data_IF_485991255382
#
_entry.id   IF_485991255382
#
_cell.length_a   1.000
_cell.length_b   1.000
_cell.length_c   1.000
_cell.angle_alpha   90.00
_cell.angle_beta   90.00
_cell.angle_gamma   90.00
#
_symmetry.space_group_name_H-M   'P 1'
#
loop_
_entity.id
_entity.type
_entity.pdbx_description
1 polymer ?
#
# COMPACT_ATOMS: atom_id res chain seq x y z
N UNK A 1 7.04 4.55 27.00
CA UNK A 1 7.02 3.61 26.48
C UNK A 1 5.30 4.08 25.63
N UNK A 2 4.86 3.76 24.60
CA UNK A 2 3.85 4.47 23.75
C UNK A 2 3.40 3.10 22.99
N UNK A 3 3.04 2.38 23.52
CA UNK A 3 1.58 1.21 23.18
C UNK A 3 0.62 1.42 24.10
N UNK A 4 -0.40 2.74 23.79
CA UNK A 4 -1.40 2.81 24.34
C UNK A 4 -2.63 1.55 23.66
N UNK A 5 -2.34 0.62 24.93
CA UNK A 5 -3.80 -0.75 24.93
C UNK A 5 -5.04 -0.07 25.32
N UNK A 6 -5.98 -0.12 24.61
CA UNK A 6 -7.40 0.48 25.00
C UNK A 6 -8.06 -1.09 25.97
N UNK A 7 -8.75 -0.78 26.59
CA UNK A 7 -9.13 -1.95 27.48
C UNK A 7 -10.02 -2.65 26.19
N UNK A 8 -9.76 -4.17 25.80
CA UNK A 8 -10.20 -4.66 24.56
C UNK A 8 -10.79 -5.97 25.67
N UNK A 9 -10.44 -6.14 26.71
CA UNK A 9 -10.52 -7.80 26.86
C UNK A 9 -9.62 -9.29 26.09
N UNK A 10 -10.44 -9.88 26.15
CA UNK A 10 -9.97 -11.04 25.55
C UNK A 10 -9.65 -11.48 24.19
N UNK A 11 -8.60 -11.21 23.31
CA UNK A 11 -8.38 -11.11 22.05
C UNK A 11 -7.28 -12.06 21.24
N UNK A 12 -7.70 -12.35 20.15
CA UNK A 12 -6.21 -12.74 19.27
C UNK A 12 -5.36 -12.18 18.85
N UNK A 13 -4.11 -12.10 18.55
CA UNK A 13 -3.63 -10.69 18.13
C UNK A 13 -2.69 -11.20 16.99
N UNK A 14 -2.35 -10.06 15.75
CA UNK A 14 -1.91 -10.63 14.90
C UNK A 14 -0.57 -9.18 15.00
N UNK A 15 0.47 -9.12 14.02
CA UNK A 15 1.49 -8.04 14.44
C UNK A 15 2.01 -8.03 12.77
N UNK A 16 2.59 -6.42 12.53
CA UNK A 16 3.06 -6.39 10.82
C UNK A 16 3.12 -5.23 11.05
N UNK A 17 4.05 -4.74 9.26
CA UNK A 17 3.62 -3.75 8.71
C UNK A 17 2.71 -3.29 8.13
N UNK A 18 1.83 -4.64 7.63
CA UNK A 18 0.88 -4.97 6.64
C UNK A 18 1.06 -3.41 4.99
N UNK A 19 2.49 -3.36 5.07
CA UNK A 19 2.28 -2.47 3.75
C UNK A 19 1.67 -3.21 2.45
N UNK A 20 1.26 -2.55 2.00
CA UNK A 20 0.35 -2.79 0.54
C UNK A 20 -1.01 -3.54 0.67
N UNK A 21 -1.49 -4.40 2.16
CA UNK A 21 -2.52 -5.28 2.35
C UNK A 21 -2.23 -6.26 1.15
N UNK A 22 -1.66 -6.56 1.05
CA UNK A 22 -1.51 -7.87 0.05
C UNK A 22 -2.35 -8.85 0.33
N UNK A 23 -2.85 -9.71 -0.55
CA UNK A 23 -3.31 -11.25 -0.32
C UNK A 23 -3.53 -12.08 1.15
N UNK A 24 -1.79 -12.15 1.39
CA UNK A 24 -0.95 -13.01 2.59
C UNK A 24 -1.32 -12.37 3.54
N UNK A 25 -1.38 -11.19 3.79
CA UNK A 25 -1.93 -9.41 4.86
C UNK A 25 -3.23 -9.95 5.01
N UNK A 26 -4.37 -9.98 3.91
CA UNK A 26 -6.14 -10.11 4.14
C UNK A 26 -5.84 -11.68 4.90
N UNK A 27 -5.45 -12.49 4.50
CA UNK A 27 -5.03 -14.14 5.31
C UNK A 27 -5.09 -14.01 6.53
N UNK A 28 -3.66 -13.01 6.37
CA UNK A 28 -3.44 -13.18 7.92
C UNK A 28 -4.44 -12.56 9.07
N UNK A 29 -5.44 -11.55 8.61
CA UNK A 29 -6.13 -10.70 9.39
C UNK A 29 -7.54 -11.70 9.47
N UNK A 30 -7.94 -12.49 8.62
CA UNK A 30 -9.20 -13.34 8.19
C UNK A 30 -8.95 -14.60 9.06
N UNK A 31 -7.56 -14.96 9.28
CA UNK A 31 -7.18 -16.66 10.22
C UNK A 31 -7.52 -16.35 11.76
N UNK A 32 -6.69 -14.70 12.08
CA UNK A 32 -6.69 -14.16 13.45
C UNK A 32 -8.01 -13.84 13.55
N UNK A 33 -8.97 -13.42 12.92
CA UNK A 33 -10.46 -12.89 13.19
C UNK A 33 -11.52 -14.65 13.31
N UNK A 34 -11.10 -15.26 12.51
CA UNK A 34 -11.73 -17.26 12.43
C UNK A 34 -11.01 -17.80 13.86
N UNK A 35 -9.57 -17.57 14.72
CA UNK A 35 -9.48 -17.97 15.50
C UNK A 35 -9.72 -17.01 16.73
N UNK A 36 -10.36 -15.90 16.47
CA UNK A 36 -10.49 -14.87 18.32
C UNK A 36 -12.16 -15.41 18.56
N UNK A 37 -13.04 -15.27 16.98
CA UNK A 37 -14.37 -15.89 17.18
C UNK A 37 -14.56 -17.61 17.63
N UNK A 38 -13.90 -18.22 17.66
CA UNK A 38 -14.00 -19.69 17.80
C UNK A 38 -13.43 -19.87 19.47
N UNK A 39 -13.02 -18.34 20.20
CA UNK A 39 -12.31 -18.41 21.74
C UNK A 39 -13.25 -17.14 21.89
N UNK A 40 -14.23 -16.76 21.67
CA UNK A 40 -15.13 -16.01 22.37
C UNK A 40 -14.26 -14.26 22.03
N UNK A 41 -13.43 -14.47 21.43
CA UNK A 41 -12.47 -13.20 21.68
C UNK A 41 -12.81 -11.99 20.73
N UNK A 42 -11.79 -11.18 20.49
CA UNK A 42 -11.94 -9.98 19.76
C UNK A 42 -10.70 -10.50 18.92
N UNK A 43 -10.83 -10.04 17.57
CA UNK A 43 -9.36 -10.12 16.36
C UNK A 43 -8.65 -8.48 16.60
N UNK A 44 -7.30 -8.61 16.82
CA UNK A 44 -6.37 -7.66 16.93
C UNK A 44 -5.32 -7.42 16.19
N UNK A 45 -5.15 -6.41 15.02
CA UNK A 45 -4.22 -6.26 14.23
C UNK A 45 -3.41 -5.37 14.76
N UNK A 46 -1.87 -5.79 15.18
CA UNK A 46 -0.82 -4.33 15.28
C UNK A 46 -0.02 -4.16 14.66
N UNK A 47 -0.13 -2.94 13.71
CA UNK A 47 0.37 -2.41 12.83
C UNK A 47 2.17 -1.91 14.00
N UNK A 48 3.13 -2.08 13.03
CA UNK A 48 4.35 -1.40 13.38
C UNK A 48 4.58 -0.02 12.09
N UNK A 49 4.47 1.42 12.87
CA UNK A 49 5.51 2.23 12.01
C UNK A 49 6.05 3.45 13.03
N UNK A 50 7.26 3.81 12.25
CA UNK A 50 7.62 3.51 11.14
C UNK A 50 7.94 1.72 10.98
N UNK A 51 7.92 1.53 9.72
CA UNK A 51 8.43 0.26 9.53
C UNK A 51 9.93 -0.22 10.13
N UNK A 52 10.16 -1.71 10.54
CA UNK A 52 11.18 -1.88 12.02
C UNK A 52 12.45 -1.57 10.88
N UNK A 53 12.43 -1.77 9.75
CA UNK A 53 13.94 -1.96 8.63
C UNK A 53 14.61 -0.32 8.88
N UNK A 54 13.45 1.16 8.82
CA UNK A 54 14.07 1.89 9.02
C UNK A 54 14.64 2.38 10.07
N UNK A 55 14.33 1.83 11.49
CA UNK A 55 14.59 2.29 12.52
C UNK A 55 15.85 1.10 13.19
N UNK A 56 16.04 -0.37 12.61
CA UNK A 56 17.33 -1.05 12.41
C UNK A 56 18.31 -0.82 11.79
N UNK A 57 18.04 0.29 10.41
CA UNK A 57 18.80 0.40 9.21
C UNK A 57 18.97 1.98 9.43
N UNK A 58 19.43 2.82 10.11
CA UNK A 58 19.37 4.15 10.15
C UNK A 58 19.61 4.83 8.72
N UNK A 59 19.06 5.69 7.96
CA UNK A 59 19.17 5.52 6.54
C UNK A 59 18.32 5.20 5.33
N UNK A 60 18.18 3.92 5.69
CA UNK A 60 16.76 3.30 4.77
C UNK A 60 15.74 3.60 4.49
N UNK A 61 14.67 4.24 3.67
CA UNK A 61 13.58 4.84 3.23
C UNK A 61 12.75 3.29 2.76
N UNK A 62 11.67 3.13 2.92
CA UNK A 62 11.24 1.64 2.81
C UNK A 62 10.24 2.57 1.71
N UNK A 63 10.17 2.33 0.65
CA UNK A 63 9.06 2.84 -0.65
C UNK A 63 7.77 1.93 -0.32
N UNK A 64 6.87 2.97 0.14
CA UNK A 64 5.85 2.18 0.75
C UNK A 64 4.49 1.79 -0.30
N UNK A 65 3.86 1.32 -0.27
CA UNK A 65 3.25 0.38 -1.40
C UNK A 65 1.67 1.29 -1.16
N UNK A 66 1.40 1.53 0.35
CA UNK A 66 0.14 2.38 0.77
C UNK A 66 0.82 3.26 1.31
N UNK A 67 -0.03 4.97 1.30
CA UNK A 67 0.27 5.60 2.65
C UNK A 67 -0.11 4.86 4.03
N UNK A 68 -0.26 5.44 4.86
CA UNK A 68 0.10 4.81 6.63
C UNK A 68 -1.60 5.56 7.09
N UNK A 69 -2.07 6.14 6.40
CA UNK A 69 -3.54 6.30 7.05
C UNK A 69 -4.98 5.18 6.49
N UNK A 70 -4.15 4.90 5.33
CA UNK A 70 -4.46 3.71 4.45
C UNK A 70 -4.40 2.33 4.91
N UNK A 71 -3.38 2.05 5.42
CA UNK A 71 -2.78 0.44 5.68
C UNK A 71 -4.08 0.35 7.14
N UNK A 72 -4.39 1.17 8.14
CA UNK A 72 -5.12 1.30 8.96
C UNK A 72 -6.40 0.84 8.28
N UNK A 73 -7.07 1.75 8.03
CA UNK A 73 -8.64 1.29 7.21
C UNK A 73 -8.62 0.08 6.69
N UNK A 74 -7.76 -0.20 5.90
CA UNK A 74 -7.49 -1.44 4.86
C UNK A 74 -7.72 -2.89 5.82
N UNK A 75 -6.12 -2.65 6.97
CA UNK A 75 -6.54 -3.77 8.08
C UNK A 75 -7.98 -3.81 8.48
N UNK A 76 -8.83 -3.01 8.95
CA UNK A 76 -10.01 -2.98 9.37
C UNK A 76 -10.86 -3.67 8.56
N UNK A 77 -10.95 -2.90 7.40
CA UNK A 77 -12.05 -3.79 5.99
C UNK A 77 -11.79 -4.59 5.73
N UNK A 78 -10.60 -5.32 5.63
CA UNK A 78 -10.05 -7.00 6.07
C UNK A 78 -10.65 -7.71 6.73
N UNK A 79 -11.55 -6.98 8.11
CA UNK A 79 -12.08 -7.87 9.04
C UNK A 79 -11.23 -7.99 10.63
N UNK A 80 -10.67 -7.00 11.24
CA UNK A 80 -9.86 -6.87 12.19
C UNK A 80 -10.90 -5.86 13.05
N UNK A 81 -11.00 -6.46 14.23
CA UNK A 81 -12.01 -6.16 14.89
C UNK A 81 -11.72 -4.43 15.67
N UNK A 82 -10.14 -4.70 15.89
CA UNK A 82 -9.52 -3.46 16.37
C UNK A 82 -8.21 -3.30 15.85
N UNK A 83 -7.65 -2.19 15.44
CA UNK A 83 -6.65 -1.75 14.41
C UNK A 83 -5.73 -1.04 15.67
N UNK A 84 -4.81 -1.09 16.00
CA UNK A 84 -3.48 -0.72 16.86
C UNK A 84 -1.98 -0.46 16.07
N UNK A 85 -1.76 1.18 16.57
CA UNK A 85 -1.08 1.36 16.09
C UNK A 85 0.28 1.60 16.91
N UNK A 86 1.22 0.42 16.94
CA UNK A 86 2.47 0.65 17.42
C UNK A 86 3.91 1.31 16.78
N UNK A 87 3.95 1.90 17.64
CA UNK A 87 5.21 3.11 17.27
C UNK A 87 6.95 1.93 17.84
N UNK A 88 7.18 2.24 16.37
CA UNK A 88 8.45 1.01 16.27
C UNK A 88 9.98 1.94 16.40
N UNK A 89 10.04 2.18 17.88
CA UNK A 89 11.51 3.06 18.27
C UNK A 89 12.48 1.99 18.93
N UNK A 90 13.59 2.36 19.47
CA UNK A 90 14.35 1.93 19.71
C UNK A 90 14.23 0.78 21.10
N UNK A 91 13.12 1.34 22.27
CA UNK A 91 12.75 0.84 22.79
C UNK A 91 11.99 -0.25 22.73
N UNK A 92 11.22 -0.61 21.58
CA UNK A 92 10.61 -1.53 21.38
C UNK A 92 11.23 -2.07 20.46
N UNK A 93 12.28 -1.82 19.86
CA UNK A 93 13.48 -2.66 19.38
C UNK A 93 14.03 -3.60 20.22
N UNK A 94 14.51 -3.23 21.35
CA UNK A 94 15.34 -3.82 22.61
C UNK A 94 14.12 -4.35 23.19
N UNK A 95 13.02 -4.69 23.14
CA UNK A 95 12.09 -5.95 24.44
C UNK A 95 11.81 -6.94 23.52
N UNK A 96 12.40 -7.55 24.62
CA UNK A 96 12.13 -9.17 24.31
C UNK A 96 10.75 -9.68 24.28
N UNK A 97 10.41 -10.51 23.55
CA UNK A 97 9.10 -10.98 22.97
C UNK A 97 8.44 -11.17 24.44
N UNK A 98 8.49 -11.43 25.09
CA UNK A 98 7.80 -11.84 26.87
C UNK A 98 7.22 -10.26 26.89
N UNK A 99 8.46 -9.75 27.28
CA UNK A 99 8.01 -7.96 27.66
C UNK A 99 7.16 -7.64 26.74
N UNK A 100 7.16 -7.61 25.53
CA UNK A 100 6.09 -6.95 24.10
C UNK A 100 4.99 -7.18 24.49
N UNK A 101 4.71 -8.75 24.95
CA UNK A 101 3.36 -9.86 24.84
C UNK A 101 2.79 -9.40 26.48
N UNK A 102 3.87 -8.93 27.15
CA UNK A 102 3.30 -8.95 28.80
C UNK A 102 3.06 -7.04 28.76
N UNK A 103 3.00 -6.61 27.91
CA UNK A 103 3.06 -5.13 27.67
C UNK A 103 1.26 -4.36 26.77
N UNK A 104 0.95 -5.79 26.27
CA UNK A 104 -0.52 -6.53 25.74
C UNK A 104 -1.23 -5.95 26.79
N UNK A 105 -0.50 -6.95 27.99
CA UNK A 105 -1.95 -7.64 29.30
C UNK A 105 -2.42 -6.41 29.44
N UNK A 106 -2.30 -4.74 29.87
CA UNK A 106 -3.11 -4.05 30.49
C UNK A 106 -4.36 -3.95 30.02
N UNK A 107 -4.65 -4.01 28.52
CA UNK A 107 -6.02 -3.91 27.94
C UNK A 107 -6.40 -4.96 26.61
N UNK A 108 -5.63 -6.23 27.04
CA UNK A 108 -5.79 -7.72 26.05
C UNK A 108 -5.36 -8.59 27.09
N UNK A 109 -6.17 -9.33 27.34
CA UNK A 109 -6.10 -10.71 27.57
C UNK A 109 -5.90 -11.64 26.81
N UNK A 110 -4.55 -12.18 25.98
CA UNK A 110 -4.55 -13.03 25.61
C UNK A 110 -4.75 -14.26 25.60
N UNK A 111 -5.75 -14.62 23.94
CA UNK A 111 -6.17 -15.90 23.45
C UNK A 111 -5.38 -16.60 22.66
N UNK A 112 -4.91 -16.00 21.76
CA UNK A 112 -3.71 -16.49 20.58
C UNK A 112 -3.13 -15.24 20.73
N UNK A 113 -1.54 -15.79 19.68
CA UNK A 113 -1.01 -14.66 18.57
C UNK A 113 -1.04 -15.38 17.64
N UNK A 114 -1.62 -14.96 16.29
CA UNK A 114 -1.36 -15.32 15.12
C UNK A 114 -0.32 -14.89 14.43
N UNK A 115 0.57 -15.68 13.58
CA UNK A 115 1.83 -15.39 12.64
C UNK A 115 2.05 -16.12 11.71
N UNK A 116 2.95 -16.31 11.02
CA UNK A 116 3.29 -17.05 9.71
C UNK A 116 4.72 -17.57 10.17
N UNK A 117 5.02 -18.61 9.46
CA UNK A 117 6.43 -19.40 10.61
C UNK A 117 7.38 -18.83 10.35
N UNK A 118 7.75 -17.85 9.12
CA UNK A 118 9.16 -17.29 8.87
C UNK A 118 8.95 -15.39 9.65
N UNK A 119 7.22 -15.13 10.27
CA UNK A 119 7.34 -14.06 10.63
C UNK A 119 8.29 -14.41 12.81
N UNK A 120 8.88 -12.79 12.75
CA UNK A 120 9.49 -12.51 14.13
C UNK A 120 9.45 -11.51 14.82
N UNK A 121 8.99 -11.33 15.82
CA UNK A 121 9.37 -9.80 16.44
C UNK A 121 10.32 -10.08 17.55
N UNK A 122 10.14 -8.65 18.35
CA UNK A 122 11.28 -8.49 19.20
C UNK A 122 12.47 -8.38 19.43
N UNK A 123 13.79 -8.08 20.23
CA UNK A 123 15.18 -8.04 20.29
C UNK A 123 15.43 -9.06 19.30
N UNK A 124 16.09 -8.85 18.21
CA UNK A 124 16.88 -10.06 17.64
C UNK A 124 16.12 -11.24 16.91
N UNK A 125 14.98 -10.65 16.34
CA UNK A 125 13.54 -11.47 16.16
C UNK A 125 13.59 -13.15 16.94
N UNK A 126 13.85 -12.58 18.28
CA UNK A 126 14.25 -13.92 19.23
C UNK A 126 12.26 -14.51 19.00
N UNK A 127 10.99 -13.57 18.96
CA UNK A 127 9.73 -13.56 19.25
C UNK A 127 9.51 -14.96 17.30
N UNK A 128 9.94 -16.31 17.59
CA UNK A 128 9.78 -16.68 16.27
C UNK A 128 7.85 -17.42 16.99
N UNK A 129 7.21 -18.24 15.82
CA UNK A 129 6.49 -19.08 16.28
C UNK A 129 6.12 -20.19 17.00
N UNK A 130 7.70 -20.71 17.17
CA UNK A 130 8.06 -21.69 18.49
C UNK A 130 8.27 -21.30 19.70
N UNK A 131 9.06 -19.65 20.06
CA UNK A 131 9.16 -19.09 20.82
C UNK A 131 8.01 -18.56 21.62
N UNK A 132 6.87 -18.11 20.39
CA UNK A 132 5.54 -17.51 21.02
C UNK A 132 4.58 -18.71 21.65
N UNK A 133 5.02 -20.45 20.89
CA UNK A 133 4.41 -21.07 22.06
C UNK A 133 4.56 -21.68 23.02
N UNK A 134 5.94 -21.43 23.47
CA UNK A 134 6.52 -21.70 24.82
C UNK A 134 6.17 -20.50 25.53
N UNK A 135 6.26 -19.36 25.41
CA UNK A 135 5.90 -18.24 26.03
C UNK A 135 3.92 -18.29 26.44
N UNK A 136 3.25 -18.99 25.20
CA UNK A 136 1.60 -19.11 25.43
C UNK A 136 1.80 -20.30 26.29
N UNK A 137 2.40 -21.16 25.83
CA UNK A 137 1.96 -22.98 27.51
C UNK A 137 2.13 -22.44 28.62
N UNK A 138 3.00 -21.32 28.96
CA UNK A 138 3.44 -20.68 30.52
C UNK A 138 1.80 -19.98 30.44
N UNK A 139 1.74 -18.74 29.80
CA UNK A 139 0.79 -17.86 29.80
C UNK A 139 -0.76 -17.82 29.72
N UNK A 140 -0.78 -19.07 29.10
CA UNK A 140 -2.38 -19.64 29.53
C UNK A 140 -2.95 -18.95 27.49
N UNK A 141 -2.16 -18.96 26.46
CA UNK A 141 -2.83 -18.67 25.28
C UNK A 141 -2.25 -19.33 24.09
N UNK A 142 -2.82 -19.59 23.31
CA UNK A 142 -2.20 -20.11 21.85
C UNK A 142 -1.21 -19.60 20.71
N UNK A 143 -0.25 -20.33 20.50
CA UNK A 143 0.05 -19.72 19.23
C UNK A 143 -0.31 -20.23 17.45
N UNK A 144 -0.97 -19.44 16.83
CA UNK A 144 -1.70 -19.56 15.80
C UNK A 144 -1.02 -19.78 14.49
N UNK A 145 -0.70 -20.82 13.86
CA UNK A 145 0.23 -20.49 12.66
C UNK A 145 -0.12 -20.50 11.30
N UNK A 146 -0.25 -19.17 10.74
CA UNK A 146 -0.60 -19.15 9.70
C UNK A 146 0.27 -19.35 8.64
N UNK A 147 -0.88 -20.21 7.64
CA UNK A 147 -0.03 -20.72 6.45
C UNK A 147 0.77 -20.10 5.37
N UNK A 148 1.82 -19.57 4.74
CA UNK A 148 2.00 -18.61 3.42
C UNK A 148 1.45 -18.89 2.02
N UNK A 149 0.85 -18.13 1.69
CA UNK A 149 -0.19 -17.97 0.36
C UNK A 149 0.40 -17.63 -0.40
N UNK A 150 0.68 -18.54 -1.23
CA UNK A 150 1.26 -18.73 -2.57
C UNK A 150 0.39 -18.39 -4.06
N UNK A 151 1.11 -17.60 -4.22
CA UNK A 151 0.85 -17.00 -5.95
C UNK A 151 1.39 -17.41 -6.93
N UNK A 152 1.08 -18.16 -7.90
CA UNK A 152 2.26 -18.74 -8.86
C UNK A 152 3.37 -19.46 -8.15
N UNK A 153 2.99 -20.37 -7.02
CA UNK A 153 3.95 -21.54 -6.79
C UNK A 153 4.92 -20.17 -5.53
N UNK A 154 5.18 -19.49 -5.42
CA UNK A 154 6.02 -18.11 -4.44
C UNK A 154 5.06 -17.43 -3.23
N UNK A 155 5.29 -17.58 -1.80
CA UNK A 155 5.34 -17.29 -1.06
C UNK A 155 4.97 -15.68 -1.59
N UNK A 156 3.48 -15.01 -1.18
CA UNK A 156 3.32 -12.90 -1.24
C UNK A 156 4.11 -12.70 -0.15
N UNK A 157 4.47 -11.42 -0.59
CA UNK A 157 5.05 -10.17 0.55
C UNK A 157 4.98 -8.96 -0.46
N UNK A 158 5.35 -7.70 0.67
CA UNK A 158 5.45 -6.49 0.06
C UNK A 158 6.79 -6.59 -0.48
N UNK A 159 7.86 -6.92 -0.37
CA UNK A 159 8.70 -7.33 -1.60
C UNK A 159 8.37 -7.15 -2.80
N UNK A 160 8.03 -8.76 -2.96
CA UNK A 160 7.57 -9.14 -4.31
C UNK A 160 6.83 -8.33 -5.17
N UNK A 161 5.81 -7.15 -4.15
CA UNK A 161 4.85 -6.55 -4.84
C UNK A 161 5.50 -5.27 -5.69
N UNK A 162 6.87 -4.35 -4.57
CA UNK A 162 7.43 -3.82 -4.96
C UNK A 162 8.12 -4.25 -6.35
N UNK A 163 8.65 -5.13 -6.59
CA UNK A 163 9.91 -6.06 -7.64
C UNK A 163 8.81 -5.89 -8.87
N UNK A 164 7.41 -6.50 -8.77
CA UNK A 164 6.69 -5.96 -9.59
C UNK A 164 6.32 -4.64 -10.15
N UNK A 165 6.16 -3.73 -9.30
CA UNK A 165 5.81 -2.82 -9.93
C UNK A 165 7.39 -1.78 -10.18
N UNK A 166 8.52 -2.05 -9.75
CA UNK A 166 9.66 -1.86 -10.18
C UNK A 166 10.15 -1.74 -12.05
N UNK A 167 9.46 -3.70 -12.21
CA UNK A 167 9.31 -3.83 -13.05
C UNK A 167 8.45 -3.35 -14.08
N UNK A 168 7.60 -2.51 -14.09
CA UNK A 168 6.30 -2.02 -14.66
C UNK A 168 5.30 -2.95 -14.61
N UNK A 169 5.09 -4.27 -14.17
CA UNK A 169 4.70 -5.12 -13.80
C UNK A 169 3.52 -4.96 -13.39
N UNK A 170 2.50 -3.65 -13.62
CA UNK A 170 1.23 -3.24 -12.77
C UNK A 170 0.07 -4.79 -12.24
N UNK A 171 0.18 -5.67 -13.34
CA UNK A 171 -1.08 -6.83 -13.84
C UNK A 171 -0.34 -7.94 -12.44
N UNK A 172 0.37 -8.26 -12.38
CA UNK A 172 1.52 -9.11 -11.20
C UNK A 172 1.04 -8.41 -10.18
N UNK A 173 1.62 -6.84 -9.72
CA UNK A 173 1.44 -6.22 -8.51
C UNK A 173 -0.18 -6.44 -8.20
N UNK A 174 -0.89 -6.19 -9.06
CA UNK A 174 -2.51 -6.25 -8.93
C UNK A 174 -3.06 -7.64 -8.47
N UNK A 175 -2.51 -8.82 -9.02
CA UNK A 175 -2.66 -10.08 -8.62
C UNK A 175 -2.11 -10.04 -7.27
N UNK A 176 -1.09 -9.86 -7.00
CA UNK A 176 -0.42 -10.00 -5.32
C UNK A 176 -1.25 -9.14 -4.25
N UNK A 177 -1.83 -8.16 -4.72
CA UNK A 177 -2.64 -6.96 -3.79
C UNK A 177 -4.29 -7.31 -3.90
N UNK A 178 -4.54 -7.98 -4.82
CA UNK A 178 -6.18 -8.11 -5.16
C UNK A 178 -6.71 -7.29 -5.67
N UNK A 179 -6.05 -5.33 -5.71
CA UNK A 179 -6.38 -4.68 -5.75
C UNK A 179 -5.32 -3.84 -6.85
N UNK A 180 -5.60 -3.10 -8.02
CA UNK A 180 -4.92 -1.80 -8.62
C UNK A 180 -3.82 -1.32 -7.63
N UNK A 181 -2.46 -1.34 -7.75
CA UNK A 181 -1.66 -0.43 -6.97
C UNK A 181 -2.23 1.03 -7.08
N UNK A 182 -2.25 1.55 -5.73
CA UNK A 182 -2.31 2.97 -6.07
C UNK A 182 -0.88 3.75 -5.68
N UNK A 183 -1.38 5.17 -6.44
CA UNK A 183 -0.18 6.08 -4.93
C UNK A 183 -1.44 6.94 -4.58
N UNK A 184 -0.89 7.98 -3.36
CA UNK A 184 -2.20 9.59 -2.68
C UNK A 184 -0.85 9.97 -2.76
N UNK A 185 -1.19 11.33 -3.52
CA UNK A 185 -0.76 12.89 -3.52
C UNK A 185 -1.39 13.54 -3.59
N UNK A 186 -0.56 14.70 -3.14
CA UNK A 186 -1.73 16.13 -3.47
C UNK A 186 -1.10 17.02 -5.10
N UNK A 187 -2.06 17.40 -5.74
CA UNK A 187 -1.38 18.19 -6.84
C UNK A 187 -0.89 19.66 -6.49
N UNK A 188 0.55 19.75 -7.09
CA UNK A 188 1.18 20.93 -7.04
C UNK A 188 1.57 21.59 -8.53
N UNK A 189 1.89 23.22 -8.48
CA UNK A 189 2.29 23.75 -9.29
C UNK A 189 3.26 22.48 -10.07
N UNK A 190 3.34 22.74 -11.37
CA UNK A 190 4.17 22.21 -12.56
C UNK A 190 4.42 23.65 -13.35
N UNK A 191 5.46 22.82 -14.33
CA UNK A 191 5.99 23.93 -15.56
C UNK A 191 4.40 24.42 -16.46
N UNK A 192 3.48 23.78 -16.44
CA UNK A 192 2.18 24.26 -17.17
C UNK A 192 2.56 23.83 -18.77
N UNK A 193 3.71 23.19 -18.97
CA UNK A 193 3.87 23.04 -20.21
C UNK A 193 2.76 22.29 -21.14
N UNK A 194 2.34 21.17 -19.98
CA UNK A 194 1.28 20.06 -20.74
C UNK A 194 -0.05 21.17 -21.37
N UNK A 195 -0.19 21.83 -20.52
CA UNK A 195 -1.60 23.35 -20.81
C UNK A 195 -1.14 23.76 -21.96
N UNK A 196 0.18 24.33 -22.58
CA UNK A 196 0.16 24.41 -23.83
C UNK A 196 -0.08 23.69 -25.09
N UNK A 197 0.37 22.53 -24.36
CA UNK A 197 0.20 21.32 -25.74
C UNK A 197 -1.21 20.76 -25.74
N UNK A 198 -2.07 21.25 -24.93
CA UNK A 198 -3.34 20.70 -24.90
C UNK A 198 -4.09 19.26 -24.17
N UNK A 199 -2.74 18.96 -23.27
CA UNK A 199 -2.55 18.20 -22.26
C UNK A 199 -2.34 18.74 -20.72
N UNK A 200 -3.18 19.42 -20.08
CA UNK A 200 -3.21 19.64 -19.20
C UNK A 200 -2.78 18.54 -17.53
N UNK A 201 -1.87 18.55 -17.13
CA UNK A 201 -1.73 17.29 -16.09
C UNK A 201 -1.20 18.15 -14.87
N UNK A 202 -1.55 17.26 -13.84
CA UNK A 202 -1.75 17.32 -12.35
C UNK A 202 -0.17 16.85 -12.06
N UNK A 203 0.60 17.36 -11.30
CA UNK A 203 1.73 16.98 -11.10
C UNK A 203 1.51 16.80 -9.67
N UNK A 204 2.16 15.27 -9.22
CA UNK A 204 1.77 15.21 -7.77
C UNK A 204 3.13 14.95 -6.56
N UNK A 205 2.98 15.41 -5.50
CA UNK A 205 3.69 15.55 -4.95
C UNK A 205 3.08 14.60 -3.51
N UNK A 206 4.31 13.91 -2.49
CA UNK A 206 4.02 12.41 -2.32
C UNK A 206 4.45 13.09 -0.46
N UNK A 207 3.81 12.70 0.42
CA UNK A 207 4.22 12.91 2.10
C UNK A 207 5.22 11.89 2.51
N UNK A 208 5.46 11.39 1.57
CA UNK A 208 5.84 9.55 2.01
C UNK A 208 6.50 9.38 0.84
N UNK A 209 7.57 8.32 0.92
CA UNK A 209 8.27 7.26 -0.23
C UNK A 209 7.87 6.51 -0.82
N UNK A 210 6.46 6.69 -1.85
CA UNK A 210 6.20 5.62 -2.73
C UNK A 210 6.69 5.05 -3.51
N UNK A 211 5.96 3.48 -3.48
CA UNK A 211 6.55 2.75 -4.41
C UNK A 211 6.07 2.98 -5.67
N UNK A 212 6.92 3.66 -6.63
CA UNK A 212 6.26 3.98 -7.84
C UNK A 212 6.95 2.63 -8.97
N UNK A 213 6.06 2.75 -9.67
CA UNK A 213 5.98 1.81 -10.93
C UNK A 213 7.31 2.41 -11.89
N UNK A 214 7.37 1.05 -12.84
CA UNK A 214 8.94 1.60 -13.30
C UNK A 214 8.44 3.11 -14.30
N UNK A 215 9.29 3.46 -15.04
CA UNK A 215 9.21 4.84 -15.70
C UNK A 215 8.21 4.52 -17.44
N UNK A 216 7.55 4.68 -17.30
CA UNK A 216 6.27 4.97 -18.21
C UNK A 216 5.07 5.41 -18.51
N UNK A 217 4.32 5.06 -19.42
CA UNK A 217 3.33 5.88 -19.18
C UNK A 217 1.71 4.67 -18.95
N UNK A 218 0.82 4.77 -18.11
CA UNK A 218 0.36 4.15 -17.68
C UNK A 218 -1.28 4.47 -17.77
N UNK A 219 -2.38 3.99 -18.54
CA UNK A 219 -3.80 3.74 -18.33
C UNK A 219 -4.22 3.55 -16.84
N UNK A 220 -4.57 4.50 -16.12
CA UNK A 220 -5.36 4.21 -14.86
C UNK A 220 -6.44 4.82 -14.29
N UNK A 221 -7.12 5.30 -13.09
CA UNK A 221 -8.35 5.70 -12.68
C UNK A 221 -7.92 6.79 -11.10
N UNK A 222 -8.73 7.65 -11.32
CA UNK A 222 -8.02 9.16 -10.49
C UNK A 222 -9.30 9.29 -9.47
N UNK A 223 -9.16 9.13 -8.12
CA UNK A 223 -10.42 9.46 -7.58
C UNK A 223 -9.66 10.97 -7.04
N UNK A 224 -10.68 12.19 -6.32
CA UNK A 224 -10.82 12.93 -5.97
C UNK A 224 -11.51 13.14 -4.94
N UNK A 225 -10.74 12.79 -3.37
CA UNK A 225 -11.79 12.34 -2.16
C UNK A 225 -12.65 13.63 -1.68
N UNK A 226 -11.97 14.90 -1.94
CA UNK A 226 -12.56 16.28 -1.25
C UNK A 226 -13.49 16.51 -2.01
N UNK A 227 -13.64 16.20 -3.06
CA UNK A 227 -15.26 16.79 -3.78
C UNK A 227 -16.07 15.80 -4.14
N UNK A 228 -16.05 14.49 -3.70
CA UNK A 228 -17.30 13.46 -3.69
C UNK A 228 -17.77 13.48 -4.81
N UNK A 229 -17.27 13.59 -5.84
CA UNK A 229 -17.32 13.53 -7.11
C UNK A 229 -17.13 12.16 -7.73
N UNK A 230 -18.20 11.65 -7.91
CA UNK A 230 -18.52 10.00 -8.18
C UNK A 230 -17.44 8.99 -8.61
N UNK A 231 -17.49 7.79 -9.92
CA UNK A 231 -16.69 7.00 -10.14
C UNK A 231 -15.41 7.69 -10.52
N UNK A 232 -14.06 7.04 -10.26
CA UNK A 232 -13.34 7.48 -10.53
C UNK A 232 -12.79 7.88 -11.83
N UNK A 233 -12.23 8.75 -12.41
CA UNK A 233 -11.69 9.01 -13.68
C UNK A 233 -10.90 8.48 -14.51
N UNK A 234 -11.06 8.03 -15.35
CA UNK A 234 -9.72 7.63 -16.11
C UNK A 234 -8.90 8.61 -16.61
N UNK A 235 -7.45 8.27 -16.75
CA UNK A 235 -6.30 8.86 -16.66
C UNK A 235 -5.20 8.38 -17.08
N UNK A 236 -4.44 9.44 -18.15
CA UNK A 236 -3.32 8.73 -17.93
C UNK A 236 -2.34 9.14 -17.42
N UNK A 237 -1.31 7.98 -17.05
CA UNK A 237 -0.44 8.38 -15.40
C UNK A 237 0.60 8.42 -15.81
N UNK A 238 2.06 9.38 -15.91
CA UNK A 238 3.05 9.66 -16.37
C UNK A 238 4.05 9.50 -15.45
N UNK A 239 5.31 8.43 -15.71
CA UNK A 239 6.26 8.21 -14.24
C UNK A 239 7.14 7.84 -15.06
N UNK A 240 7.68 9.15 -14.63
CA UNK A 240 9.42 9.86 -15.62
C UNK A 240 10.64 10.26 -14.87
N UNK A 241 11.32 10.84 -15.78
CA UNK A 241 12.57 11.61 -14.57
C UNK A 241 12.79 13.19 -15.64
N UNK A 242 12.49 14.02 -15.01
CA UNK A 242 12.94 15.60 -15.32
C UNK A 242 13.91 15.32 -15.90
N UNK A 243 14.41 15.82 -16.60
CA UNK A 243 16.14 16.15 -17.55
C UNK A 243 16.24 17.84 -16.88
N UNK A 244 16.71 17.82 -15.88
CA UNK A 244 17.32 19.47 -15.56
C UNK A 244 18.16 19.73 -14.98
N UNK A 245 19.44 20.18 -14.82
CA UNK A 245 20.50 19.99 -14.60
C UNK A 245 20.71 20.52 -13.34
N UNK A 246 19.94 20.22 -12.50
CA UNK A 246 20.07 20.76 -10.73
C UNK A 246 19.24 19.73 -10.20
N UNK A 247 18.51 18.77 -10.72
CA UNK A 247 17.68 17.73 -9.75
C UNK A 247 18.32 17.12 -10.52
N UNK A 248 19.12 15.68 -9.74
CA UNK A 248 19.46 14.22 -10.20
C UNK A 248 18.51 13.72 -10.09
N UNK A 249 17.80 13.38 -11.44
CA UNK A 249 16.93 12.22 -11.50
C UNK A 249 15.60 11.88 -10.61
N UNK A 250 14.89 13.00 -9.82
CA UNK A 250 13.74 13.03 -9.24
C UNK A 250 12.87 12.42 -10.19
N UNK A 251 11.97 11.09 -10.02
CA UNK A 251 11.37 10.64 -10.44
C UNK A 251 9.43 11.59 -10.45
N UNK A 252 9.04 12.02 -11.44
CA UNK A 252 7.81 12.95 -11.07
C UNK A 252 6.53 11.70 -11.53
N UNK A 253 5.40 12.29 -11.15
CA UNK A 253 4.08 11.73 -11.17
C UNK A 253 3.32 12.58 -11.85
N UNK A 254 2.97 12.77 -13.30
CA UNK A 254 1.75 13.08 -13.89
C UNK A 254 0.87 12.48 -14.07
N UNK A 255 -0.08 13.28 -13.91
CA UNK A 255 -1.75 12.70 -14.20
C UNK A 255 -2.72 13.46 -15.03
N UNK A 256 -3.11 12.72 -16.29
CA UNK A 256 -3.92 13.92 -17.36
C UNK A 256 -5.44 13.08 -16.82
N UNK A 257 -6.36 13.32 -16.63
CA UNK A 257 -7.15 13.10 -16.43
C UNK A 257 -7.99 13.36 -17.85
N UNK A 258 -8.82 12.42 -18.21
CA UNK A 258 -9.48 12.20 -19.81
C UNK A 258 -11.18 12.50 -19.32
N UNK A 259 -11.23 13.64 -20.42
CA UNK A 259 -12.77 14.45 -20.72
C UNK A 259 -12.78 15.43 -18.95
N UNK A 260 -11.61 15.56 -18.50
CA UNK A 260 -12.00 16.57 -17.25
C UNK A 260 -11.72 17.74 -17.48
N UNK A 261 -12.32 18.74 -16.97
CA UNK A 261 -12.54 20.52 -17.14
C UNK A 261 -12.27 20.72 -15.85
N UNK A 262 -11.57 21.32 -14.63
CA UNK A 262 -11.99 21.78 -13.61
C UNK A 262 -10.25 21.94 -12.90
N UNK A 263 -9.68 23.07 -11.53
CA UNK A 263 -9.15 22.99 -10.82
C UNK A 263 -8.60 21.88 -9.85
N UNK A 264 -7.68 21.57 -9.94
CA UNK A 264 -7.20 20.17 -9.37
C UNK A 264 -6.13 20.83 -7.98
N UNK A 265 -5.49 21.84 -8.50
CA UNK A 265 -4.51 22.62 -7.64
C UNK A 265 -5.01 22.42 -5.86
N UNK A 266 -3.34 21.63 -5.32
CA UNK A 266 -3.83 21.69 -3.34
C UNK A 266 -4.96 20.19 -3.13
N UNK A 267 -5.52 19.78 -4.21
CA UNK A 267 -6.71 18.40 -4.07
C UNK A 267 -5.48 17.35 -3.60
N UNK A 268 -5.88 16.41 -3.11
CA UNK A 268 -5.48 14.76 -2.83
C UNK A 268 -5.96 14.24 -3.89
N UNK A 269 -5.37 13.81 -4.48
CA UNK A 269 -5.63 12.66 -5.55
C UNK A 269 -5.62 11.45 -5.03
N UNK A 270 -5.74 10.13 -5.37
CA UNK A 270 -5.63 8.82 -5.29
C UNK A 270 -5.27 8.49 -6.94
N UNK A 271 -4.52 7.93 -7.05
CA UNK A 271 -4.34 7.22 -8.69
C UNK A 271 -3.55 6.03 -8.65
N UNK A 272 -4.93 4.83 -8.74
CA UNK A 272 -5.09 3.99 -9.57
C UNK A 272 -3.89 3.28 -10.89
N UNK A 273 -3.25 2.54 -10.90
CA UNK A 273 -2.61 1.99 -12.11
C UNK A 273 -3.44 1.00 -12.66
N UNK A 274 -4.08 0.65 -13.68
CA UNK A 274 -4.56 -0.46 -14.59
C UNK A 274 -3.01 -0.83 -15.33
N UNK A 275 -2.64 -0.61 -16.16
CA UNK A 275 -1.84 -0.98 -16.90
C UNK A 275 -1.12 -0.01 -17.81
N UNK A 276 -0.07 -0.66 -18.58
CA UNK A 276 1.08 -0.45 -18.57
C UNK A 276 1.40 0.13 -20.14
N UNK A 277 0.75 1.32 -20.30
CA UNK A 277 0.77 1.10 -22.01
C UNK A 277 2.31 1.39 -22.81
N UNK A 278 3.01 1.88 -22.21
CA UNK A 278 4.64 1.94 -22.91
C UNK A 278 5.78 2.70 -21.80
N UNK A 279 6.77 2.08 -22.74
CA UNK A 279 8.06 3.05 -21.66
C UNK A 279 7.83 4.64 -22.53
N UNK A 280 8.96 5.17 -20.74
CA UNK A 280 9.19 6.44 -21.38
C UNK A 280 10.18 6.71 -22.22
N UNK A 281 9.56 7.42 -23.27
CA UNK A 281 10.90 8.14 -24.21
C UNK A 281 11.16 9.49 -24.50
N UNK A 282 11.74 9.86 -25.01
CA UNK A 282 12.84 10.46 -25.40
C UNK A 282 12.25 11.37 -27.22
N UNK A 283 11.78 12.52 -27.17
CA UNK A 283 10.97 13.15 -28.65
C UNK A 283 12.37 14.08 -28.83
N UNK A 284 12.23 14.16 -30.33
CA UNK A 284 13.43 14.82 -31.26
C UNK A 284 12.75 15.87 -30.94
N UNK A 285 11.11 16.75 -31.36
CA UNK A 285 10.42 17.69 -31.30
C UNK A 285 9.28 17.59 -30.36
N UNK A 286 8.66 18.67 -30.31
CA UNK A 286 7.69 18.92 -29.60
C UNK A 286 6.18 18.63 -30.52
N UNK A 287 6.06 18.20 -31.87
CA UNK A 287 5.33 18.08 -32.59
C UNK A 287 5.10 16.39 -32.42
N UNK A 288 6.78 15.35 -32.20
CA UNK A 288 6.98 14.05 -32.02
C UNK A 288 6.14 13.90 -30.92
N UNK A 289 6.20 14.64 -29.72
CA UNK A 289 5.79 14.38 -28.48
C UNK A 289 4.17 14.51 -28.34
N UNK A 290 3.40 15.57 -29.06
CA UNK A 290 1.93 15.70 -28.60
C UNK A 290 1.36 14.27 -29.56
N UNK A 291 2.36 14.43 -31.47
CA UNK A 291 1.73 13.06 -31.68
C UNK A 291 1.84 11.91 -30.94
N UNK A 292 2.62 11.54 -30.09
CA UNK A 292 2.52 10.53 -28.82
C UNK A 292 1.24 10.50 -27.40
N UNK A 293 1.10 11.78 -27.19
CA UNK A 293 0.80 12.32 -26.27
C UNK A 293 -0.97 11.57 -26.88
N UNK A 294 -1.28 12.33 -28.53
CA UNK A 294 -2.47 11.71 -28.99
C UNK A 294 -2.83 10.11 -29.02
N UNK A 295 -1.06 9.46 -29.62
CA UNK A 295 -1.43 7.96 -29.58
C UNK A 295 -1.95 7.61 -28.40
N UNK A 296 -1.20 7.65 -27.48
CA UNK A 296 -1.52 7.10 -25.86
C UNK A 296 -3.41 7.33 -25.29
N UNK A 297 -3.89 8.64 -25.80
CA UNK A 297 -4.70 8.87 -25.55
C UNK A 297 -5.82 7.83 -26.07
N UNK A 298 -5.71 8.14 -27.40
CA UNK A 298 -6.01 7.11 -27.92
C UNK A 298 -6.27 5.33 -27.74
N UNK A 299 -5.25 4.71 -27.45
CA UNK A 299 -5.10 3.27 -26.84
C UNK A 299 -6.26 3.29 -25.96
N UNK A 300 -5.76 4.45 -24.85
CA UNK A 300 -6.47 4.06 -23.61
C UNK A 300 -7.87 4.11 -23.93
N UNK A 301 -8.19 4.97 -24.62
CA UNK A 301 -9.49 5.20 -24.87
C UNK A 301 -10.38 3.91 -25.72
N UNK A 302 -9.19 3.34 -26.31
CA UNK A 302 -9.89 1.75 -27.11
C UNK A 302 -9.53 0.97 -25.81
N UNK A 303 -8.85 0.79 -24.77
CA UNK A 303 -8.77 -0.08 -23.85
C UNK A 303 -9.97 -0.23 -22.79
N UNK A 304 -10.71 1.25 -22.61
CA UNK A 304 -11.73 1.58 -21.58
C UNK A 304 -13.04 0.62 -22.43
N UNK A 305 -13.20 1.28 -23.59
CA UNK A 305 -14.30 0.74 -24.69
C UNK A 305 -14.22 -0.85 -25.23
N UNK A 306 -13.05 -1.75 -25.19
CA UNK A 306 -12.65 -2.72 -25.34
C UNK A 306 -13.12 -3.82 -23.68
N UNK A 307 -13.04 -3.20 -22.42
CA UNK A 307 -13.47 -3.99 -21.18
C UNK A 307 -14.76 -4.82 -21.13
N UNK A 308 -15.00 -5.60 -20.25
CA UNK A 308 -15.81 -6.72 -20.03
C UNK A 308 -16.94 -5.55 -19.38
N UNK A 309 -17.68 -4.92 -19.50
CA UNK A 309 -18.67 -3.74 -19.20
C UNK A 309 -18.27 -2.30 -19.59
N UNK A 310 -18.45 -1.86 -20.89
CA UNK A 310 -18.67 -0.46 -20.89
C UNK A 310 -18.73 0.32 -20.41
N UNK A 311 -18.28 0.71 -19.04
CA UNK A 311 -18.36 1.44 -18.06
C UNK A 311 -17.72 1.09 -16.85
N UNK A 312 -16.66 2.04 -16.91
CA UNK A 312 -15.70 2.67 -15.54
C UNK A 312 -16.74 2.80 -14.23
N UNK A 313 -17.99 3.48 -14.53
CA UNK A 313 -18.78 3.42 -13.63
C UNK A 313 -18.95 2.54 -12.57
N UNK A 314 -18.72 1.69 -12.34
CA UNK A 314 -18.82 0.13 -11.26
C UNK A 314 -17.66 -0.28 -10.71
N UNK A 315 -16.13 0.39 -11.18
CA UNK A 315 -15.33 -0.26 -10.33
C UNK A 315 -15.36 1.10 -9.35
N UNK A 316 -16.32 0.36 -8.26
CA UNK A 316 -16.28 0.64 -7.01
C UNK A 316 -14.74 0.80 -6.42
N UNK A 317 -14.33 2.06 -6.12
CA UNK A 317 -13.35 2.04 -5.38
C UNK A 317 -13.22 1.30 -3.98
N UNK A 318 -12.63 0.32 -3.53
CA UNK A 318 -13.25 -0.19 -2.27
C UNK A 318 -12.16 0.15 -1.36
N UNK A 319 -12.76 1.68 -1.18
CA UNK A 319 -11.86 2.78 0.36
C UNK A 319 -12.27 1.75 1.79
#
# INVERSE_FOLDING_TARGET
>A
MSLSVPDIGPAVVTLGVFDGMHVGHRQAIEVTAVAARARDAASVAIIFDPPPIEIIRPGTLVQRLLPRDLVASRVADAGADHVLEARFDAALREMAPEEFLAALAPGIELRGVAMTPDSAFGRDRAGTLERVAEIGAIAGFDAIAIEPLLVEGEPVSSTRVRAALAAGDVATARRLLASPPLLRGTVIHGDRRGRELGFPTANLAFAYTPALPALGIYLGAVAVPERNVGPAHPALVSVGVRPTFHDEGRVLVEVYLLDWDGDLYDSELTVEFTVRLREERRFESVEALVDQMRADEAEARKRLGSGPGSSMATARLLW
#
